data_IF_721054400417
#
_entry.id   IF_721054400417
#
_cell.length_a   1.000
_cell.length_b   1.000
_cell.length_c   1.000
_cell.angle_alpha   90.00
_cell.angle_beta   90.00
_cell.angle_gamma   90.00
#
_symmetry.space_group_name_H-M   'P 1'
#
loop_
_entity.id
_entity.type
_entity.pdbx_description
1 polymer ?
#
# COMPACT_ATOMS: atom_id res chain seq x y z
N UNK A 1 16.47 21.31 -0.71
CA UNK A 1 17.56 22.38 -0.66
C UNK A 1 17.56 22.63 -2.16
N UNK A 2 18.14 21.80 -3.16
CA UNK A 2 18.37 22.11 -4.51
C UNK A 2 16.88 22.37 -5.15
N UNK A 3 15.62 22.37 -4.43
CA UNK A 3 14.99 22.45 -5.15
C UNK A 3 13.85 23.56 -4.29
N UNK A 4 14.83 24.67 -3.35
CA UNK A 4 14.53 25.74 -2.96
C UNK A 4 14.61 26.65 -3.81
N UNK A 5 14.01 27.85 -3.66
CA UNK A 5 14.20 28.79 -5.08
C UNK A 5 14.87 30.14 -4.22
N UNK A 6 16.22 29.35 -3.54
CA UNK A 6 17.23 30.53 -3.01
C UNK A 6 18.39 30.13 -3.90
N UNK A 7 18.15 30.88 -5.22
CA UNK A 7 19.25 31.00 -6.21
C UNK A 7 20.55 31.45 -5.80
N UNK A 8 20.41 32.34 -4.69
CA UNK A 8 22.02 32.84 -4.23
C UNK A 8 22.26 32.14 -3.68
N UNK A 9 21.78 31.31 -2.34
CA UNK A 9 22.32 30.39 -1.66
C UNK A 9 22.84 28.81 -2.56
N UNK A 10 22.43 28.79 -3.44
CA UNK A 10 22.89 27.73 -4.12
C UNK A 10 24.22 28.19 -5.45
N UNK A 11 24.10 29.10 -6.50
CA UNK A 11 25.80 30.23 -6.59
C UNK A 11 26.66 29.53 -5.75
N UNK A 12 26.36 30.39 -4.36
CA UNK A 12 27.48 30.39 -3.11
C UNK A 12 28.01 28.93 -3.05
N UNK A 13 27.08 28.02 -2.71
CA UNK A 13 27.73 26.74 -2.37
C UNK A 13 28.22 26.43 -3.85
N UNK A 14 27.68 26.51 -5.16
CA UNK A 14 28.22 25.61 -6.40
C UNK A 14 29.85 26.44 -6.49
N UNK A 15 29.64 27.81 -6.64
CA UNK A 15 31.44 28.26 -6.52
C UNK A 15 32.29 27.76 -5.36
N UNK A 16 31.73 27.35 -3.93
CA UNK A 16 32.52 26.67 -3.11
C UNK A 16 32.86 25.26 -2.90
N UNK A 17 31.96 24.36 -4.00
CA UNK A 17 32.24 23.08 -4.42
C UNK A 17 33.71 22.73 -5.14
N UNK A 18 34.41 23.50 -5.49
CA UNK A 18 35.47 23.60 -6.30
C UNK A 18 37.07 23.32 -5.40
N UNK A 19 36.34 24.38 -4.07
CA UNK A 19 37.61 24.14 -3.27
C UNK A 19 37.18 23.45 -1.74
N UNK A 20 36.43 22.26 -1.94
CA UNK A 20 35.82 21.29 -1.48
C UNK A 20 37.42 20.42 -0.90
N UNK A 21 38.07 19.94 0.12
CA UNK A 21 39.29 19.34 1.38
C UNK A 21 38.47 18.22 0.75
N UNK A 22 39.92 17.41 -0.18
CA UNK A 22 39.89 15.79 -0.75
C UNK A 22 39.51 14.92 0.51
N UNK A 23 39.02 15.44 1.61
CA UNK A 23 39.01 14.16 3.08
C UNK A 23 37.65 14.48 3.39
N UNK A 24 36.81 15.68 2.48
CA UNK A 24 35.87 15.72 2.95
C UNK A 24 34.55 15.04 2.07
N UNK A 25 33.82 14.06 1.80
CA UNK A 25 32.14 13.89 1.51
C UNK A 25 31.28 14.56 1.61
N UNK A 26 30.77 15.37 0.36
CA UNK A 26 29.22 16.08 0.57
C UNK A 26 28.26 15.47 -0.21
N UNK A 27 27.02 15.30 0.91
CA UNK A 27 25.94 14.38 0.15
C UNK A 27 24.89 15.40 0.08
N UNK A 28 24.44 15.71 -1.09
CA UNK A 28 22.97 16.43 -1.12
C UNK A 28 22.06 14.99 -1.46
N UNK A 29 21.01 15.32 -0.76
CA UNK A 29 19.59 14.67 -0.52
C UNK A 29 18.49 15.45 -0.97
N UNK A 30 18.10 14.61 -2.15
CA UNK A 30 16.54 15.55 -2.40
C UNK A 30 15.72 14.56 -2.40
N UNK A 31 14.31 14.75 -2.20
CA UNK A 31 13.23 13.63 -2.09
C UNK A 31 12.33 14.02 -3.34
N UNK A 32 13.01 14.64 -4.41
CA UNK A 32 12.27 14.95 -5.50
C UNK A 32 13.07 15.28 -6.67
N UNK A 33 13.02 15.11 -7.68
CA UNK A 33 13.82 15.00 -8.83
C UNK A 33 14.18 16.49 -8.78
N UNK A 34 15.47 16.89 -8.79
CA UNK A 34 15.87 18.02 -8.58
C UNK A 34 15.50 19.13 -10.61
N UNK A 35 15.33 20.41 -10.79
CA UNK A 35 15.85 20.68 -11.71
C UNK A 35 17.02 20.70 -12.16
N UNK A 36 16.95 19.54 -13.59
CA UNK A 36 18.50 19.61 -14.18
C UNK A 36 18.97 21.12 -14.68
N UNK A 37 18.10 21.83 -14.86
CA UNK A 37 18.81 23.63 -15.01
C UNK A 37 19.15 24.51 -14.07
N UNK A 38 18.81 23.77 -12.74
CA UNK A 38 19.77 24.57 -11.93
C UNK A 38 21.35 24.65 -12.24
N UNK A 39 21.52 26.06 -11.59
CA UNK A 39 23.21 25.61 -11.40
C UNK A 39 24.07 24.82 -10.82
N UNK A 40 24.33 24.94 -9.40
CA UNK A 40 24.45 23.34 -8.16
C UNK A 40 24.42 22.44 -8.80
N UNK A 41 22.60 21.51 -8.87
CA UNK A 41 22.75 20.63 -10.05
C UNK A 41 23.87 20.12 -11.08
N UNK A 42 23.92 21.16 -12.25
CA UNK A 42 24.80 21.01 -13.00
C UNK A 42 26.07 21.24 -12.21
N UNK A 43 26.65 21.39 -11.39
CA UNK A 43 27.97 21.47 -10.95
C UNK A 43 28.14 19.99 -9.96
N UNK A 44 27.46 20.19 -9.39
CA UNK A 44 27.16 18.79 -8.76
C UNK A 44 27.19 17.50 -9.82
N UNK A 45 26.58 17.74 -10.51
CA UNK A 45 26.56 16.42 -11.35
C UNK A 45 28.14 16.51 -12.52
N UNK A 46 29.11 17.42 -12.69
CA UNK A 46 30.11 17.62 -13.18
C UNK A 46 31.45 17.18 -12.46
N UNK A 47 30.85 17.77 -11.04
CA UNK A 47 32.42 16.94 -10.40
C UNK A 47 32.00 15.85 -9.28
N UNK A 48 30.72 15.23 -8.72
CA UNK A 48 30.79 14.05 -8.28
C UNK A 48 29.86 13.61 -9.38
N UNK A 49 29.44 12.36 -8.36
CA UNK A 49 28.28 11.15 -8.24
C UNK A 49 26.85 11.43 -8.50
N UNK A 50 25.95 11.34 -9.15
CA UNK A 50 24.76 11.34 -9.23
C UNK A 50 23.56 10.16 -9.61
N UNK A 51 23.39 9.55 -8.27
CA UNK A 51 22.45 8.46 -8.46
C UNK A 51 21.10 8.85 -7.56
N UNK A 52 20.00 8.24 -8.55
CA UNK A 52 18.71 8.45 -8.67
C UNK A 52 17.94 7.09 -8.08
N UNK A 53 17.24 6.86 -7.09
CA UNK A 53 16.62 6.36 -6.17
C UNK A 53 15.12 6.35 -6.73
N UNK A 54 14.29 6.11 -7.78
CA UNK A 54 13.14 6.54 -8.16
C UNK A 54 12.23 4.85 -6.89
N UNK A 55 11.29 5.69 -6.42
CA UNK A 55 10.51 4.68 -6.14
C UNK A 55 9.91 3.62 -7.09
N UNK A 56 10.33 2.54 -7.38
CA UNK A 56 9.89 1.81 -7.98
C UNK A 56 8.11 1.89 -8.22
N UNK A 57 7.44 2.06 -9.32
CA UNK A 57 6.13 2.01 -9.63
C UNK A 57 5.90 0.41 -8.62
N UNK A 58 4.37 0.18 -8.29
CA UNK A 58 4.24 -1.14 -7.95
C UNK A 58 4.12 -2.04 -9.35
N UNK A 59 4.10 -1.27 -10.52
CA UNK A 59 4.31 -2.69 -11.32
C UNK A 59 5.91 -3.25 -11.79
N UNK A 60 6.75 -2.65 -11.36
CA UNK A 60 7.91 -3.04 -11.14
C UNK A 60 8.50 -3.78 -10.02
N UNK A 61 7.72 -3.22 -8.52
CA UNK A 61 7.97 -4.06 -7.30
C UNK A 61 8.22 -5.70 -7.46
N UNK A 62 7.48 -6.49 -8.30
CA UNK A 62 7.82 -7.90 -8.57
C UNK A 62 9.39 -7.83 -8.95
N UNK A 63 9.37 -7.49 -10.18
CA UNK A 63 10.97 -7.21 -10.72
C UNK A 63 11.97 -6.67 -10.20
N UNK A 64 11.84 -6.02 -8.58
CA UNK A 64 12.73 -5.00 -8.02
C UNK A 64 13.23 -6.46 -6.71
N UNK A 65 12.19 -7.45 -6.47
CA UNK A 65 11.73 -8.39 -5.45
C UNK A 65 12.49 -9.44 -6.19
N UNK A 66 12.40 -9.89 -7.44
CA UNK A 66 13.60 -10.93 -8.27
C UNK A 66 14.91 -10.70 -8.31
N UNK A 67 15.11 -9.23 -8.90
CA UNK A 67 16.18 -8.80 -8.90
C UNK A 67 17.10 -9.04 -7.24
N UNK A 68 16.52 -8.20 -6.27
CA UNK A 68 16.69 -8.48 -4.81
C UNK A 68 17.09 -10.09 -4.30
N UNK A 69 16.25 -10.96 -4.92
CA UNK A 69 16.18 -12.41 -4.42
C UNK A 69 17.29 -12.84 -5.10
N UNK A 70 17.90 -12.37 -6.19
CA UNK A 70 18.84 -13.19 -6.94
C UNK A 70 20.07 -13.06 -6.58
N UNK A 71 20.46 -11.39 -6.30
CA UNK A 71 21.61 -10.85 -5.38
C UNK A 71 21.46 -11.42 -3.80
N UNK A 72 20.56 -11.75 -3.43
CA UNK A 72 20.55 -12.45 -1.69
C UNK A 72 20.51 -13.97 -2.14
N UNK A 73 20.42 -14.95 -3.21
CA UNK A 73 20.48 -16.29 -3.64
C UNK A 73 19.50 -16.83 -2.90
N UNK A 74 17.83 -16.30 -3.06
CA UNK A 74 16.75 -16.61 -2.40
C UNK A 74 16.19 -17.15 -3.77
N UNK A 75 15.67 -18.20 -3.58
CA UNK A 75 14.85 -19.21 -4.87
C UNK A 75 13.23 -18.87 -4.70
N UNK A 76 13.02 -17.96 -5.45
CA UNK A 76 11.45 -17.42 -5.41
C UNK A 76 11.28 -17.13 -7.38
N UNK A 77 9.81 -17.66 -7.35
CA UNK A 77 9.37 -17.34 -8.70
C UNK A 77 8.94 -16.18 -8.83
N UNK A 78 8.55 -15.88 -10.49
CA UNK A 78 7.48 -14.98 -10.63
C UNK A 78 6.78 -14.43 -10.10
N UNK A 79 5.70 -15.63 -9.80
CA UNK A 79 3.98 -15.68 -9.15
C UNK A 79 4.32 -15.60 -7.45
N UNK A 80 5.21 -16.36 -6.75
CA UNK A 80 5.46 -15.61 -4.87
C UNK A 80 5.85 -14.12 -4.94
N UNK A 81 6.78 -13.84 -5.96
CA UNK A 81 7.53 -12.57 -5.73
C UNK A 81 6.46 -11.53 -6.72
N UNK A 82 5.72 -11.70 -7.03
CA UNK A 82 4.50 -10.99 -7.32
C UNK A 82 3.41 -11.03 -5.98
N UNK A 83 2.77 -12.05 -5.40
CA UNK A 83 2.36 -12.49 -4.53
C UNK A 83 3.23 -11.94 -3.27
N UNK A 84 4.43 -11.54 -3.11
CA UNK A 84 4.93 -11.16 -2.01
C UNK A 84 4.93 -9.57 -2.19
N UNK A 85 5.02 -9.03 -3.05
CA UNK A 85 4.67 -7.80 -3.22
C UNK A 85 3.16 -7.17 -3.45
N UNK A 86 2.51 -7.88 -3.28
CA UNK A 86 0.83 -7.57 -2.86
C UNK A 86 0.52 -7.70 -1.59
N UNK A 87 0.80 -8.97 -1.11
CA UNK A 87 0.62 -9.24 0.61
C UNK A 87 1.33 -8.23 1.26
N UNK A 88 2.44 -7.94 1.28
CA UNK A 88 3.18 -7.09 2.35
C UNK A 88 2.71 -5.70 2.27
N UNK A 89 3.48 -4.71 2.81
CA UNK A 89 3.06 -2.85 2.32
C UNK A 89 4.24 -2.80 0.88
N UNK A 90 3.70 -2.07 -0.05
CA UNK A 90 4.87 -1.72 -0.65
C UNK A 90 5.81 -1.00 -0.65
N UNK A 91 6.48 -1.06 0.38
CA UNK A 91 7.63 -0.28 0.88
C UNK A 91 9.09 -1.21 0.71
N UNK A 92 10.25 -0.95 -0.15
CA UNK A 92 11.29 -1.90 -0.20
C UNK A 92 11.83 -2.17 0.63
N UNK A 93 11.59 -1.42 1.86
CA UNK A 93 12.53 -1.82 3.22
C UNK A 93 11.87 -2.86 4.01
N UNK A 94 10.65 -2.84 3.94
CA UNK A 94 9.74 -3.76 4.34
C UNK A 94 9.93 -5.16 3.37
N UNK A 95 9.71 -4.89 2.55
CA UNK A 95 9.78 -6.25 1.23
C UNK A 95 10.98 -6.94 1.73
N UNK A 96 12.44 -5.92 1.52
CA UNK A 96 14.28 -6.54 1.78
C UNK A 96 13.65 -7.34 3.18
N UNK A 97 13.17 -6.47 4.37
CA UNK A 97 13.27 -7.30 5.72
C UNK A 97 12.40 -8.71 5.77
N UNK A 98 11.26 -8.16 5.01
CA UNK A 98 10.32 -9.22 5.00
C UNK A 98 11.01 -10.95 3.69
N UNK A 99 11.65 -10.97 2.78
CA UNK A 99 12.80 -11.37 1.90
C UNK A 99 13.64 -12.19 2.68
N UNK A 100 14.68 -11.24 3.51
CA UNK A 100 15.57 -12.35 4.72
C UNK A 100 15.09 -13.22 5.73
N UNK A 101 13.50 -12.79 6.13
CA UNK A 101 12.94 -13.48 6.91
C UNK A 101 12.61 -14.79 6.10
N UNK A 102 12.39 -14.68 5.03
CA UNK A 102 12.04 -15.86 4.06
C UNK A 102 12.88 -16.73 3.70
N UNK A 103 14.37 -15.92 3.29
CA UNK A 103 15.62 -16.75 3.35
C UNK A 103 16.16 -17.54 4.16
N UNK A 104 15.68 -17.16 5.33
CA UNK A 104 16.04 -17.88 6.98
C UNK A 104 15.37 -18.88 7.18
N UNK A 105 13.88 -18.41 6.72
CA UNK A 105 12.99 -19.96 7.31
C UNK A 105 13.41 -21.04 5.85
N UNK A 106 13.18 -20.50 4.68
CA UNK A 106 13.19 -21.50 3.63
C UNK A 106 14.67 -22.31 3.50
N UNK A 107 15.76 -21.73 4.27
CA UNK A 107 17.00 -22.50 4.02
C UNK A 107 17.12 -23.47 2.57
N UNK A 108 17.59 -22.41 2.15
CA UNK A 108 17.49 -22.70 0.48
C UNK A 108 16.53 -23.55 -0.29
N UNK A 109 15.37 -23.81 0.38
CA UNK A 109 13.87 -23.92 -0.25
C UNK A 109 13.58 -23.29 -1.32
N UNK A 110 12.92 -23.52 -2.39
CA UNK A 110 12.21 -22.68 -3.09
C UNK A 110 11.03 -21.79 -1.86
N UNK A 111 10.28 -20.44 -2.34
CA UNK A 111 9.73 -19.86 -1.47
C UNK A 111 8.58 -19.97 -1.97
N UNK A 112 7.50 -20.33 -1.00
CA UNK A 112 6.08 -21.04 -1.35
C UNK A 112 4.89 -19.57 -1.13
N UNK A 113 3.96 -19.60 -1.38
CA UNK A 113 2.94 -19.19 -0.97
C UNK A 113 2.38 -19.04 0.12
N UNK A 114 2.61 -20.38 0.70
CA UNK A 114 1.98 -20.60 2.58
C UNK A 114 3.30 -20.30 3.18
N UNK A 115 4.59 -20.40 2.87
CA UNK A 115 5.76 -19.39 3.88
C UNK A 115 5.07 -18.11 3.70
N UNK A 116 4.65 -17.81 2.80
CA UNK A 116 4.65 -15.82 2.63
C UNK A 116 4.10 -15.46 3.56
N UNK A 117 2.40 -15.99 3.59
CA UNK A 117 1.56 -16.19 4.64
C UNK A 117 1.85 -16.10 5.95
N UNK A 118 2.71 -17.47 6.39
CA UNK A 118 3.00 -18.09 7.88
C UNK A 118 3.47 -16.78 8.21
N UNK A 119 5.01 -16.39 7.52
CA UNK A 119 5.83 -15.51 8.54
C UNK A 119 5.69 -13.45 7.69
N UNK A 120 5.02 -13.41 6.69
CA UNK A 120 5.20 -12.08 6.77
C UNK A 120 3.71 -11.30 7.24
N UNK A 121 4.44 -10.33 7.27
CA UNK A 121 2.95 -9.08 7.81
C UNK A 121 2.30 -8.72 6.27
N UNK A 122 1.17 -8.94 6.91
CA UNK A 122 -0.04 -8.83 5.26
C UNK A 122 0.27 -7.21 5.76
N UNK A 123 -0.41 -6.32 4.48
CA UNK A 123 -0.50 -4.95 4.40
C UNK A 123 -1.88 -4.27 5.00
N UNK A 124 -2.10 -3.59 5.10
CA UNK A 124 -3.75 -2.96 5.63
C UNK A 124 -4.56 -3.42 4.32
N UNK A 125 -3.94 -3.09 3.09
CA UNK A 125 -5.09 -3.59 2.40
C UNK A 125 -4.86 -5.00 1.44
N UNK A 126 -4.16 -5.64 2.07
CA UNK A 126 -4.20 -7.04 1.26
C UNK A 126 -5.31 -7.60 2.49
N UNK A 127 -5.34 -7.23 3.89
CA UNK A 127 -5.81 -7.50 4.96
C UNK A 127 -7.34 -6.66 4.95
N UNK A 128 -7.70 -6.28 4.22
CA UNK A 128 -9.02 -5.67 4.06
C UNK A 128 -9.33 -6.13 2.68
N UNK A 129 -8.71 -6.44 1.57
CA UNK A 129 -9.11 -7.41 0.46
C UNK A 129 -9.49 -8.80 1.14
N UNK A 130 -8.74 -9.20 2.12
CA UNK A 130 -9.16 -10.79 2.78
C UNK A 130 -10.73 -10.13 3.54
N UNK A 131 -10.72 -9.54 4.10
CA UNK A 131 -12.02 -9.03 4.74
C UNK A 131 -13.12 -8.93 4.32
N UNK A 132 -13.21 -8.72 2.83
CA UNK A 132 -13.73 -8.47 2.08
C UNK A 132 -14.32 -9.40 0.82
N UNK A 133 -13.27 -10.25 1.00
CA UNK A 133 -13.59 -11.65 0.21
C UNK A 133 -14.67 -12.24 1.61
N UNK A 134 -14.00 -12.15 2.43
CA UNK A 134 -15.16 -13.15 3.48
C UNK A 134 -16.72 -12.67 3.55
N UNK A 135 -16.55 -11.13 3.03
CA UNK A 135 -18.08 -10.85 3.22
C UNK A 135 -18.77 -11.29 1.94
N UNK A 136 -17.76 -10.96 0.58
CA UNK A 136 -18.61 -11.88 -0.11
C UNK A 136 -19.48 -13.33 -0.06
N UNK A 137 -18.12 -13.92 0.39
CA UNK A 137 -18.14 -15.22 0.32
C UNK A 137 -19.58 -15.65 1.56
N UNK A 138 -20.10 -14.69 2.28
CA UNK A 138 -20.83 -14.80 3.59
C UNK A 138 -20.00 -15.69 4.68
N UNK A 139 -18.37 -15.79 4.71
CA UNK A 139 -17.87 -16.26 6.07
C UNK A 139 -17.91 -15.45 6.80
N UNK A 140 -18.64 -15.35 7.83
CA UNK A 140 -18.84 -14.68 9.47
C UNK A 140 -17.18 -15.07 10.05
N UNK A 141 -16.70 -15.90 10.08
CA UNK A 141 -15.77 -16.20 10.64
C UNK A 141 -14.48 -15.65 10.64
N UNK A 142 -14.64 -16.23 8.97
CA UNK A 142 -13.08 -15.75 8.64
C UNK A 142 -13.11 -14.17 8.28
N UNK A 143 -14.19 -13.55 8.40
CA UNK A 143 -14.38 -11.62 8.34
C UNK A 143 -13.86 -11.55 9.91
N UNK A 144 -14.60 -12.01 10.80
CA UNK A 144 -14.07 -11.54 12.58
C UNK A 144 -13.08 -11.94 12.55
N UNK A 145 -12.17 -13.13 12.16
CA UNK A 145 -10.84 -13.34 12.31
C UNK A 145 -10.26 -12.18 11.84
N UNK A 146 -10.20 -11.54 10.58
CA UNK A 146 -9.29 -11.01 9.69
C UNK A 146 -10.06 -9.81 10.26
N UNK A 147 -10.84 -9.42 10.69
CA UNK A 147 -10.83 -7.89 11.76
C UNK A 147 -10.31 -7.88 13.24
N UNK A 148 -10.28 -8.69 13.63
CA UNK A 148 -9.58 -9.06 14.64
C UNK A 148 -7.79 -8.65 14.56
N UNK A 149 -7.52 -9.44 13.62
CA UNK A 149 -5.90 -9.37 12.97
C UNK A 149 -5.23 -8.20 12.51
N UNK A 150 -6.66 -7.53 12.12
CA UNK A 150 -6.52 -5.81 12.07
C UNK A 150 -6.28 -5.06 13.04
N UNK A 151 -6.89 -5.40 13.79
CA UNK A 151 -7.38 -4.85 15.40
C UNK A 151 -5.97 -4.73 15.98
N UNK A 152 -5.50 -6.18 16.03
CA UNK A 152 -4.22 -6.37 17.24
C UNK A 152 -2.79 -5.81 16.49
N UNK A 153 -3.09 -5.70 15.07
CA UNK A 153 -1.81 -4.76 14.29
C UNK A 153 -1.37 -3.90 14.42
N UNK A 154 -2.21 -2.63 15.47
CA UNK A 154 -1.78 -1.52 15.73
C UNK A 154 -2.10 -0.31 15.06
N UNK A 155 -2.64 -1.00 13.74
CA UNK A 155 -3.50 0.53 13.49
C UNK A 155 -4.68 0.71 14.04
N UNK A 156 -4.74 1.96 13.71
CA UNK A 156 -6.14 3.06 14.32
C UNK A 156 -7.09 2.25 13.72
N UNK A 157 -8.16 2.17 15.06
CA UNK A 157 -9.27 1.25 13.96
C UNK A 157 -10.37 1.92 13.36
N UNK A 158 -10.23 3.47 13.30
CA UNK A 158 -10.48 4.51 12.54
C UNK A 158 -10.20 4.45 11.40
N UNK A 159 -9.15 4.50 11.39
CA UNK A 159 -7.94 3.94 9.73
C UNK A 159 -8.67 2.69 9.00
N UNK A 160 -8.98 1.70 10.39
CA UNK A 160 -9.33 0.34 9.75
C UNK A 160 -10.82 0.88 8.77
N UNK A 161 -11.39 1.22 9.89
CA UNK A 161 -13.13 1.75 9.24
C UNK A 161 -13.03 2.21 7.74
N UNK A 162 -12.24 3.26 7.83
CA UNK A 162 -12.66 4.04 6.60
C UNK A 162 -11.92 3.08 5.59
N UNK A 163 -10.59 2.67 5.40
CA UNK A 163 -10.16 2.23 4.32
C UNK A 163 -10.97 1.01 3.89
N UNK A 164 -11.80 0.28 4.85
CA UNK A 164 -12.78 -0.67 4.93
C UNK A 164 -14.25 0.28 3.72
N UNK A 165 -14.95 1.19 4.49
CA UNK A 165 -15.40 2.44 3.88
C UNK A 165 -15.13 2.39 1.97
N UNK A 166 -13.73 3.31 1.95
CA UNK A 166 -12.98 3.28 1.05
C UNK A 166 -12.81 2.52 0.15
N UNK A 167 -12.42 0.99 0.39
CA UNK A 167 -12.33 0.03 -0.49
C UNK A 167 -14.07 -0.62 -1.10
N UNK A 168 -15.11 -0.22 -0.19
CA UNK A 168 -16.69 -0.81 -0.73
C UNK A 168 -17.34 0.47 -1.71
N UNK A 169 -16.36 1.86 -1.48
CA UNK A 169 -16.99 2.74 -2.54
C UNK A 169 -16.04 2.24 -4.08
N UNK A 170 -14.81 1.99 -3.87
CA UNK A 170 -14.16 1.43 -5.04
C UNK A 170 -14.59 0.09 -5.87
N UNK A 171 -15.51 -0.87 -4.88
CA UNK A 171 -15.78 -1.80 -5.87
C UNK A 171 -16.89 -1.59 -6.39
N UNK A 172 -18.04 -0.76 -5.79
CA UNK A 172 -19.20 0.01 -6.34
C UNK A 172 -18.99 0.76 -7.88
N UNK A 173 -17.68 1.55 -7.79
CA UNK A 173 -17.28 2.10 -8.99
C UNK A 173 -16.98 1.39 -9.74
N UNK A 174 -16.12 0.49 -8.92
CA UNK A 174 -15.66 -0.40 -9.90
C UNK A 174 -17.06 -1.70 -11.04
N UNK A 175 -17.85 -1.67 -10.41
CA UNK A 175 -18.85 -2.88 -10.67
C UNK A 175 -19.68 -1.99 -11.77
N UNK A 176 -20.01 -0.92 -11.11
CA UNK A 176 -20.67 0.24 -12.74
C UNK A 176 -20.06 0.43 -14.07
N UNK A 177 -18.53 0.68 -13.63
CA UNK A 177 -17.95 0.75 -14.95
C UNK A 177 -17.81 -0.86 -15.81
N UNK A 178 -18.10 -2.09 -14.75
CA UNK A 178 -17.68 -3.28 -15.99
C UNK A 178 -18.83 -3.43 -15.95
N UNK A 179 -19.95 -2.93 -15.97
CA UNK A 179 -21.57 -3.20 -16.14
C UNK A 179 -21.77 -2.24 -17.54
N UNK A 180 -20.85 -1.22 -17.63
CA UNK A 180 -21.05 -0.62 -18.83
C UNK A 180 -20.00 -1.14 -20.12
N UNK A 181 -19.36 -2.19 -19.59
CA UNK A 181 -18.34 -3.03 -20.39
C UNK A 181 -16.93 -2.35 -20.45
N UNK A 182 -17.11 -1.32 -19.42
CA UNK A 182 -15.55 -0.43 -19.77
C UNK A 182 -14.24 -1.18 -19.37
N UNK A 183 -13.34 -1.61 -20.61
CA UNK A 183 -11.75 -2.06 -19.75
C UNK A 183 -11.39 -1.50 -18.91
N UNK A 184 -10.20 -3.08 -18.09
CA UNK A 184 -9.47 -2.75 -16.95
C UNK A 184 -8.56 -1.37 -17.27
N UNK A 185 -7.88 -1.12 -18.48
CA UNK A 185 -7.26 -0.17 -18.68
C UNK A 185 -8.13 1.21 -18.49
N UNK A 186 -9.25 1.80 -18.69
CA UNK A 186 -10.05 3.15 -18.56
C UNK A 186 -10.25 2.79 -17.07
N UNK A 187 -11.00 1.62 -16.34
CA UNK A 187 -10.61 1.83 -14.57
C UNK A 187 -9.59 2.83 -14.23
N UNK A 188 -8.53 1.71 -14.25
CA UNK A 188 -6.88 2.40 -14.09
C UNK A 188 -6.83 3.46 -14.07
N UNK A 189 -7.45 4.24 -15.58
CA UNK A 189 -7.45 5.59 -15.63
C UNK A 189 -8.04 6.15 -15.11
N UNK A 190 -9.29 6.26 -15.13
CA UNK A 190 -10.44 6.84 -14.32
C UNK A 190 -10.81 6.58 -12.75
N UNK A 191 -10.19 5.88 -12.13
CA UNK A 191 -10.11 6.16 -10.83
C UNK A 191 -8.98 6.32 -10.03
N UNK A 192 -7.49 6.36 -11.01
CA UNK A 192 -6.63 6.82 -10.49
C UNK A 192 -5.65 5.56 -9.42
N UNK A 193 -6.24 4.16 -9.32
CA UNK A 193 -5.87 3.61 -8.85
C UNK A 193 -4.82 2.39 -9.06
N UNK A 194 -4.21 1.60 -8.47
CA UNK A 194 -2.78 1.02 -8.58
C UNK A 194 -3.77 -0.28 -9.44
N UNK A 195 -2.94 -0.90 -10.67
CA UNK A 195 -3.55 -1.91 -11.71
C UNK A 195 -3.89 -3.00 -10.87
N UNK A 196 -3.31 -3.40 -9.71
CA UNK A 196 -3.13 -4.43 -8.97
C UNK A 196 -4.42 -4.50 -8.26
N UNK A 197 -4.84 -2.87 -7.82
CA UNK A 197 -6.32 -2.91 -6.35
C UNK A 197 -7.13 -2.80 -7.76
N UNK A 198 -7.51 -2.31 -8.98
CA UNK A 198 -8.25 -2.47 -9.80
C UNK A 198 -8.67 -4.28 -10.35
N UNK A 199 -7.64 -5.00 -10.32
CA UNK A 199 -7.64 -6.28 -10.80
C UNK A 199 -8.08 -7.24 -9.60
N UNK A 200 -7.90 -6.77 -8.30
CA UNK A 200 -8.33 -7.70 -7.36
C UNK A 200 -9.98 -7.25 -7.38
N UNK A 201 -9.71 -5.69 -7.03
CA UNK A 201 -11.37 -5.25 -7.06
C UNK A 201 -12.82 -6.03 -8.31
N UNK A 202 -12.02 -6.06 -9.26
CA UNK A 202 -12.66 -5.97 -10.66
C UNK A 202 -13.56 -8.01 -10.09
N UNK A 203 -12.50 -8.29 -9.30
CA UNK A 203 -12.63 -10.03 -9.32
C UNK A 203 -13.71 -10.10 -8.20
N UNK A 204 -13.47 -9.20 -7.10
CA UNK A 204 -14.79 -9.35 -6.08
C UNK A 204 -16.20 -8.70 -6.21
N UNK A 205 -15.48 -7.87 -7.17
CA UNK A 205 -17.07 -7.09 -8.05
C UNK A 205 -17.92 -7.88 -8.38
N UNK A 206 -17.77 -9.20 -9.00
CA UNK A 206 -18.03 -10.16 -9.37
C UNK A 206 -19.28 -11.18 -8.60
N UNK A 207 -18.74 -10.79 -7.03
CA UNK A 207 -19.50 -11.71 -5.57
C UNK A 207 -20.63 -10.50 -5.20
N UNK A 208 -20.84 -9.50 -6.15
CA UNK A 208 -21.65 -8.82 -4.89
C UNK A 208 -22.71 -7.96 -6.23
N UNK A 209 -24.06 -8.00 -5.73
CA UNK A 209 -24.86 -7.10 -6.69
C UNK A 209 -24.55 -5.46 -5.99
N UNK A 210 -25.59 -4.78 -7.19
CA UNK A 210 -25.26 -3.55 -7.13
C UNK A 210 -25.85 -2.78 -5.94
N UNK A 211 -27.42 -3.17 -5.84
CA UNK A 211 -27.90 -3.11 -4.47
C UNK A 211 -27.02 -3.49 -3.29
N UNK A 212 -26.90 -4.71 -2.90
CA UNK A 212 -26.29 -5.36 -2.02
C UNK A 212 -25.04 -4.28 -1.80
N UNK A 213 -23.67 -3.98 -2.49
CA UNK A 213 -22.93 -2.51 -2.18
C UNK A 213 -23.41 -1.28 -1.70
N UNK A 214 -24.51 -1.26 -2.37
CA UNK A 214 -25.20 0.23 -1.92
C UNK A 214 -26.15 0.29 -0.38
N UNK A 215 -26.13 -1.19 -0.14
CA UNK A 215 -26.69 -1.68 1.20
C UNK A 215 -25.71 -1.49 2.63
N UNK A 216 -24.57 -1.96 1.99
CA UNK A 216 -23.54 -2.33 2.61
C UNK A 216 -22.98 -0.99 2.66
N UNK A 217 -22.88 0.07 2.24
CA UNK A 217 -22.62 1.38 2.09
C UNK A 217 -23.27 2.83 2.94
N UNK A 218 -24.60 2.02 2.88
CA UNK A 218 -25.31 3.11 3.70
C UNK A 218 -25.13 2.76 5.60
N UNK A 219 -25.11 1.33 5.89
CA UNK A 219 -24.48 0.94 6.65
C UNK A 219 -23.33 1.71 7.36
N UNK A 220 -22.23 1.85 6.06
CA UNK A 220 -20.67 2.25 7.14
C UNK A 220 -21.08 3.90 7.02
N UNK A 221 -21.99 4.39 5.86
CA UNK A 221 -22.31 6.23 6.43
C UNK A 221 -22.93 6.23 7.84
N UNK A 222 -23.81 4.83 8.13
CA UNK A 222 -24.61 5.15 9.57
C UNK A 222 -23.78 5.38 10.83
N UNK A 223 -22.38 4.62 10.37
CA UNK A 223 -21.64 4.19 11.27
C UNK A 223 -20.73 5.68 11.65
N UNK A 224 -20.34 5.86 10.20
CA UNK A 224 -19.87 7.38 10.26
C UNK A 224 -20.17 8.34 11.02
N UNK A 225 -21.90 8.50 10.63
CA UNK A 225 -22.30 9.94 11.01
C UNK A 225 -22.35 9.44 13.00
N UNK A 226 -22.97 8.49 13.33
CA UNK A 226 -23.13 8.30 14.30
C UNK A 226 -21.85 8.63 15.50
N UNK A 227 -20.61 8.63 14.74
CA UNK A 227 -19.05 8.31 15.25
C UNK A 227 -19.04 9.99 15.27
N UNK A 228 -19.19 10.52 13.99
CA UNK A 228 -18.66 12.24 13.65
C UNK A 228 -20.09 12.82 14.96
N UNK A 229 -20.83 12.46 15.09
CA UNK A 229 -21.92 13.05 15.96
C UNK A 229 -21.87 12.53 17.61
N UNK A 230 -20.67 11.63 17.64
CA UNK A 230 -20.47 11.48 19.31
C UNK A 230 -21.72 10.51 19.57
N UNK A 231 -22.24 10.00 18.93
CA UNK A 231 -23.25 8.79 19.50
C UNK A 231 -22.81 7.43 19.82
N UNK A 232 -21.71 7.62 18.88
CA UNK A 232 -20.82 6.23 18.63
C UNK A 232 -19.51 6.82 19.37
N UNK A 233 -18.68 6.67 20.73
CA UNK A 233 -17.46 6.70 21.09
C UNK A 233 -16.60 6.45 20.57
N UNK A 234 -15.44 6.75 20.19
CA UNK A 234 -14.33 6.53 19.26
C UNK A 234 -12.88 6.97 19.28
N UNK A 235 -12.70 7.89 20.85
CA UNK A 235 -11.48 8.09 21.09
C UNK A 235 -10.80 7.18 21.64
N UNK A 236 -9.07 7.29 21.67
CA UNK A 236 -8.09 6.73 21.74
C UNK A 236 -8.34 6.65 23.57
N UNK A 237 -8.80 5.12 23.73
CA UNK A 237 -9.04 4.51 24.90
C UNK A 237 -9.96 4.10 25.64
N UNK A 238 -11.44 4.44 24.42
CA UNK A 238 -12.82 3.84 24.86
C UNK A 238 -13.51 3.72 23.21
N UNK A 239 -13.34 2.69 22.57
CA UNK A 239 -13.57 2.55 21.05
C UNK A 239 -14.66 1.37 21.08
N UNK A 240 -14.67 0.62 22.59
CA UNK A 240 -15.49 -0.69 22.01
C UNK A 240 -16.56 -0.87 21.88
N UNK A 241 -17.56 0.52 21.61
CA UNK A 241 -18.80 0.54 21.29
C UNK A 241 -18.33 0.63 19.28
N UNK A 242 -17.48 1.55 19.03
CA UNK A 242 -17.12 1.20 17.77
C UNK A 242 -16.69 0.42 17.33
N UNK A 243 -16.09 -0.36 17.73
CA UNK A 243 -15.30 -2.05 17.74
C UNK A 243 -16.91 -2.85 17.24
N UNK A 244 -17.79 -3.08 18.31
CA UNK A 244 -19.09 -3.38 18.08
C UNK A 244 -19.72 -3.31 16.95
N UNK A 245 -19.77 -2.05 16.67
CA UNK A 245 -20.84 -1.78 15.31
C UNK A 245 -19.86 -1.95 14.26
N UNK A 246 -18.71 -2.05 13.75
CA UNK A 246 -18.08 -2.89 13.27
C UNK A 246 -18.05 -4.08 12.77
N UNK A 247 -18.07 -4.94 14.16
CA UNK A 247 -17.96 -6.45 14.13
C UNK A 247 -19.94 -6.79 13.61
N UNK A 248 -20.46 -5.99 13.92
CA UNK A 248 -21.83 -6.40 14.01
C UNK A 248 -22.44 -6.04 12.30
N UNK A 249 -21.59 -4.87 11.58
CA UNK A 249 -21.78 -4.77 10.05
C UNK A 249 -21.06 -6.00 9.43
N UNK A 250 -19.57 -6.14 9.53
CA UNK A 250 -19.28 -7.60 9.35
C UNK A 250 -20.27 -8.73 9.63
N UNK A 251 -21.10 -8.65 10.54
CA UNK A 251 -22.23 -10.23 10.38
C UNK A 251 -22.77 -10.04 9.62
N UNK A 252 -23.99 -9.18 9.52
CA UNK A 252 -24.89 -8.54 8.88
C UNK A 252 -24.46 -8.79 7.81
N UNK A 253 -23.09 -8.43 6.87
CA UNK A 253 -22.58 -8.17 5.93
C UNK A 253 -22.85 -9.22 4.92
N UNK A 254 -22.23 -10.51 6.02
CA UNK A 254 -22.24 -11.80 6.12
C UNK A 254 -23.63 -12.75 5.56
N UNK A 255 -24.92 -12.23 6.17
CA UNK A 255 -26.15 -12.56 6.16
C UNK A 255 -26.60 -12.18 4.75
#
# INVERSE_FOLDING_TARGET
FIQEQDEDAHEKVAKNLDNANELCIIVFYENEAPKKTNALFKKIAKIGQVEEFPRPFPADITKWILNKAKQDNINIDLREAGYLGQYCEPNLWTISNELEKLKIYANSRQITKEMIEELCTPSLTSSIFKLTDAVAQKNVKDGLITFSILKDSGEDLIRIFFMIARHFRILIQVKEMLEKRENQQSIIRRLKQHPFVIQKTSLQSKNFTQKRLEEIHEKLLTIDIKTKTGKIKSYRGDNKEFELEVEKLIIDCCK
#
